data_IF_062749212563
#
_entry.id   IF_062749212563
#
_cell.length_a   1.000
_cell.length_b   1.000
_cell.length_c   1.000
_cell.angle_alpha   90.00
_cell.angle_beta   90.00
_cell.angle_gamma   90.00
#
_symmetry.space_group_name_H-M   'P 1'
#
loop_
_entity.id
_entity.type
_entity.pdbx_description
1 polymer ?
#
# COMPACT_ATOMS: atom_id res chain seq x y z
N UNK A 1 7.15 44.02 61.35
CA UNK A 1 7.06 44.21 60.20
C UNK A 1 7.84 42.90 59.38
N UNK A 2 8.84 42.46 60.36
CA UNK A 2 9.87 41.44 60.05
C UNK A 2 9.86 39.91 60.02
N UNK A 3 8.59 39.92 61.13
CA UNK A 3 8.61 38.24 60.89
C UNK A 3 7.75 37.87 59.79
N UNK A 4 6.63 38.71 59.04
CA UNK A 4 6.00 38.53 57.83
C UNK A 4 6.92 37.62 56.63
N UNK A 5 8.36 37.96 56.58
CA UNK A 5 9.31 38.36 55.60
C UNK A 5 9.77 36.66 55.98
N UNK A 6 9.69 36.60 57.49
CA UNK A 6 10.30 35.08 57.64
C UNK A 6 10.02 33.55 57.23
N UNK A 7 8.11 33.70 57.89
CA UNK A 7 7.77 33.22 57.34
C UNK A 7 7.62 32.62 55.56
N UNK A 8 7.50 33.77 54.73
CA UNK A 8 7.63 33.25 53.36
C UNK A 8 9.23 32.70 52.72
N UNK A 9 10.00 32.69 53.71
CA UNK A 9 11.17 31.66 53.12
C UNK A 9 11.08 30.53 53.76
N UNK A 10 10.47 29.75 54.82
CA UNK A 10 10.37 28.89 55.14
C UNK A 10 8.87 28.03 54.39
N UNK A 11 8.03 28.82 54.09
CA UNK A 11 7.45 28.19 52.37
C UNK A 11 7.84 28.22 51.40
N UNK A 12 9.19 28.90 51.15
CA UNK A 12 9.52 28.83 49.60
C UNK A 12 10.35 27.33 50.18
N UNK A 13 11.49 27.34 50.98
CA UNK A 13 12.21 26.19 51.23
C UNK A 13 11.49 24.73 51.41
N UNK A 14 10.12 24.62 51.72
CA UNK A 14 9.27 23.56 51.76
C UNK A 14 8.76 23.15 50.58
N UNK A 15 8.73 23.86 49.61
CA UNK A 15 8.11 23.38 48.35
C UNK A 15 9.64 22.90 47.39
N UNK A 16 10.95 23.01 47.75
CA UNK A 16 12.21 22.29 47.23
C UNK A 16 12.20 20.80 48.37
N UNK A 17 11.42 20.42 48.88
CA UNK A 17 11.70 19.26 49.62
C UNK A 17 10.05 18.37 49.63
N UNK A 18 9.33 19.06 49.35
CA UNK A 18 8.37 18.62 48.74
C UNK A 18 7.88 18.26 47.26
N UNK A 19 8.49 16.93 47.44
CA UNK A 19 8.43 16.25 45.79
C UNK A 19 7.07 16.08 45.71
N UNK A 20 5.81 16.63 45.42
CA UNK A 20 5.02 16.17 45.08
C UNK A 20 5.26 15.10 43.89
N UNK A 21 4.50 13.84 43.51
CA UNK A 21 4.36 12.71 42.95
C UNK A 21 5.13 13.48 41.89
N UNK A 22 6.15 12.98 41.29
CA UNK A 22 6.39 12.27 40.21
C UNK A 22 5.92 11.47 39.91
N UNK A 23 4.73 11.56 39.50
CA UNK A 23 3.85 10.25 38.82
C UNK A 23 4.94 9.61 37.99
N UNK A 24 5.23 8.24 38.39
CA UNK A 24 6.60 7.36 38.19
C UNK A 24 6.07 7.22 36.60
N UNK A 25 6.87 8.07 35.75
CA UNK A 25 7.19 8.04 34.85
C UNK A 25 7.59 6.35 34.44
N UNK A 26 6.59 5.64 34.31
CA UNK A 26 6.42 3.98 34.39
C UNK A 26 8.14 4.02 32.91
N UNK A 27 8.66 4.29 33.44
CA UNK A 27 9.73 3.16 32.67
C UNK A 27 9.13 1.41 32.69
N UNK A 28 7.76 1.63 32.25
CA UNK A 28 7.29 0.30 31.71
C UNK A 28 8.42 -0.07 30.59
N UNK A 29 9.28 -1.26 30.78
CA UNK A 29 9.21 -2.11 30.13
C UNK A 29 9.19 -1.68 28.87
N UNK A 30 9.66 -1.45 27.52
CA UNK A 30 9.19 -0.75 26.60
C UNK A 30 9.21 -2.15 25.88
N UNK A 31 8.21 -2.86 26.03
CA UNK A 31 8.05 -3.91 25.58
C UNK A 31 8.11 -3.95 23.91
N UNK A 32 9.52 -4.03 23.42
CA UNK A 32 10.07 -3.83 21.97
C UNK A 32 8.92 -4.86 21.11
N UNK A 33 8.05 -4.13 20.71
CA UNK A 33 6.80 -4.11 19.56
C UNK A 33 8.03 -4.80 18.55
N UNK A 34 7.78 -6.22 17.86
CA UNK A 34 8.63 -6.76 16.89
C UNK A 34 8.66 -5.81 16.05
N UNK A 35 9.86 -5.89 15.41
CA UNK A 35 10.62 -4.90 13.92
C UNK A 35 9.34 -5.52 12.74
N UNK A 36 8.81 -4.29 12.17
CA UNK A 36 7.95 -3.94 10.93
C UNK A 36 6.48 -3.63 11.26
N UNK A 37 6.22 -3.77 12.86
CA UNK A 37 5.55 -3.62 12.96
C UNK A 37 4.70 -2.02 13.56
N UNK A 38 5.17 -1.04 13.59
CA UNK A 38 5.39 0.24 13.33
C UNK A 38 6.42 0.92 12.60
N UNK A 39 5.41 2.45 12.05
CA UNK A 39 5.96 2.92 11.08
C UNK A 39 6.79 4.43 11.50
N UNK A 40 8.12 4.52 11.02
CA UNK A 40 8.82 6.06 11.14
C UNK A 40 8.22 7.14 10.90
N UNK A 41 8.16 7.70 11.45
CA UNK A 41 6.75 8.88 10.93
C UNK A 41 8.75 10.35 10.75
N UNK A 42 8.56 10.83 9.69
CA UNK A 42 9.92 11.91 10.12
C UNK A 42 9.14 13.00 9.80
N UNK A 43 9.48 14.47 10.14
CA UNK A 43 8.65 15.83 9.69
C UNK A 43 9.62 16.35 8.92
N UNK A 44 9.28 17.76 8.65
CA UNK A 44 10.16 18.71 7.77
C UNK A 44 11.41 18.83 8.08
N UNK A 45 12.12 19.18 9.70
CA UNK A 45 12.35 19.58 10.29
C UNK A 45 14.01 18.25 10.66
N UNK A 46 13.53 17.15 9.87
CA UNK A 46 13.81 15.77 10.36
C UNK A 46 13.97 15.20 11.58
N UNK A 47 13.08 15.51 12.52
CA UNK A 47 12.54 14.78 13.86
C UNK A 47 11.60 13.63 13.42
N UNK A 48 11.84 12.53 14.55
CA UNK A 48 11.20 11.20 14.05
C UNK A 48 10.93 10.41 15.15
N UNK A 49 9.85 9.91 15.41
CA UNK A 49 8.88 9.29 16.25
C UNK A 49 8.30 8.16 15.55
N UNK A 50 7.74 7.10 16.38
CA UNK A 50 7.15 6.01 15.70
C UNK A 50 5.52 5.82 16.13
N UNK A 51 4.98 5.38 15.20
CA UNK A 51 3.40 5.29 15.30
C UNK A 51 3.18 3.39 14.91
N UNK A 52 1.48 3.13 15.04
CA UNK A 52 1.46 2.22 14.92
C UNK A 52 -0.06 2.25 13.93
N UNK A 53 -0.61 1.47 13.32
CA UNK A 53 -1.88 1.75 12.19
C UNK A 53 -2.32 1.14 13.18
N UNK A 54 -3.81 1.65 13.84
CA UNK A 54 -5.14 1.86 14.39
C UNK A 54 -6.50 1.48 13.55
N UNK A 55 -6.26 -0.12 13.75
CA UNK A 55 -7.54 -1.11 13.45
C UNK A 55 -8.50 -1.35 14.04
N UNK A 56 -9.49 -1.46 14.18
CA UNK A 56 -10.78 -2.28 14.97
C UNK A 56 -11.65 -2.55 13.91
N UNK A 57 -12.45 -3.70 14.30
CA UNK A 57 -12.81 -4.35 13.57
C UNK A 57 -12.97 -4.76 11.99
N UNK A 58 -11.64 -4.50 11.71
CA UNK A 58 -11.37 -4.88 10.24
C UNK A 58 -11.45 -3.19 9.63
N UNK A 59 -11.82 -2.34 10.80
CA UNK A 59 -11.91 -0.43 9.96
C UNK A 59 -10.74 -0.03 10.47
N UNK A 60 -10.09 0.89 9.54
CA UNK A 60 -9.31 1.42 9.60
C UNK A 60 -9.69 3.04 10.47
N UNK A 61 -8.94 3.23 11.54
CA UNK A 61 -8.90 4.43 12.51
C UNK A 61 -8.29 5.41 12.16
N UNK A 62 -7.03 5.18 11.75
CA UNK A 62 -6.22 6.55 11.69
C UNK A 62 -4.70 5.70 12.35
N UNK A 63 -4.01 6.56 12.63
CA UNK A 63 -2.45 5.97 13.48
C UNK A 63 -2.21 6.48 14.76
N UNK A 64 -1.90 6.09 15.66
CA UNK A 64 -1.76 6.13 17.31
C UNK A 64 0.29 5.93 17.14
N UNK A 65 0.17 7.46 17.72
CA UNK A 65 1.97 7.39 18.14
C UNK A 65 2.31 6.36 18.80
N UNK A 66 3.13 5.65 19.17
CA UNK A 66 3.86 5.11 20.45
C UNK A 66 4.42 6.09 21.52
N UNK A 67 5.12 7.18 21.07
CA UNK A 67 5.25 8.74 22.10
C UNK A 67 5.05 9.47 21.78
N UNK A 68 4.50 10.85 22.58
CA UNK A 68 4.00 11.90 22.48
C UNK A 68 5.64 12.69 22.34
N UNK A 69 6.71 11.88 22.22
CA UNK A 69 7.64 12.78 21.97
C UNK A 69 8.58 12.38 20.77
N UNK A 70 9.46 13.46 20.12
CA UNK A 70 10.59 12.87 18.69
C UNK A 70 11.60 13.12 18.96
N UNK A 71 11.64 12.51 18.39
CA UNK A 71 13.84 12.61 18.21
C UNK A 71 14.41 13.43 17.17
N UNK A 72 14.87 14.59 17.35
CA UNK A 72 15.36 15.28 16.14
C UNK A 72 17.10 15.06 15.47
N UNK A 73 17.64 15.35 14.88
CA UNK A 73 18.70 14.91 14.30
C UNK A 73 19.93 15.48 15.37
N UNK A 74 19.68 16.28 15.89
CA UNK A 74 20.38 17.57 17.15
C UNK A 74 20.26 16.37 18.16
N UNK A 75 19.75 15.41 18.06
CA UNK A 75 19.84 14.57 19.65
C UNK A 75 18.91 14.71 20.68
N UNK A 76 18.34 16.12 20.36
CA UNK A 76 17.20 16.32 21.38
C UNK A 76 16.14 15.78 20.92
N UNK A 77 14.84 15.79 22.35
CA UNK A 77 13.78 14.99 22.03
C UNK A 77 12.76 16.51 22.42
N UNK A 78 12.29 16.36 21.27
CA UNK A 78 11.00 17.59 20.96
C UNK A 78 9.26 16.87 21.36
N UNK A 79 8.38 17.25 21.52
CA UNK A 79 7.05 17.04 21.48
C UNK A 79 6.39 17.08 20.05
N UNK A 80 5.40 15.78 20.36
CA UNK A 80 4.75 15.44 19.21
C UNK A 80 3.23 16.36 18.94
N UNK A 81 2.83 16.91 18.36
CA UNK A 81 1.73 17.75 18.27
C UNK A 81 0.75 17.46 19.38
N UNK A 82 0.52 18.38 19.94
CA UNK A 82 -0.74 18.46 21.19
C UNK A 82 -2.44 17.84 20.39
N UNK A 83 -2.70 17.16 20.83
CA UNK A 83 -3.86 16.63 20.46
C UNK A 83 -3.56 15.20 19.19
N UNK A 84 -2.40 14.97 19.12
CA UNK A 84 -2.33 13.53 18.39
C UNK A 84 -2.50 12.39 19.15
N UNK A 85 -3.17 11.59 18.73
CA UNK A 85 -3.53 10.45 18.76
C UNK A 85 -2.67 9.11 19.27
N UNK A 86 -2.21 8.62 20.70
CA UNK A 86 -1.61 8.08 21.05
C UNK A 86 -1.66 6.81 22.08
N UNK A 87 -0.93 6.01 22.13
CA UNK A 87 -0.87 5.05 23.11
C UNK A 87 -0.31 4.96 24.38
N UNK A 88 -1.40 5.50 25.22
CA UNK A 88 -1.74 5.45 26.47
C UNK A 88 -0.84 4.36 27.75
N UNK A 89 -0.85 2.99 27.24
CA UNK A 89 -0.44 1.87 27.34
C UNK A 89 -0.09 0.99 26.31
N UNK A 90 0.26 -0.13 26.16
CA UNK A 90 1.00 -1.08 25.02
C UNK A 90 1.57 -2.11 25.95
N UNK A 91 0.25 -3.74 25.73
CA UNK A 91 0.64 -4.68 26.49
C UNK A 91 0.43 -5.70 24.78
N UNK A 92 1.55 -6.34 24.51
CA UNK A 92 1.74 -7.24 23.51
C UNK A 92 0.70 -8.58 23.95
N UNK A 93 0.20 -9.56 23.69
CA UNK A 93 -0.41 -10.59 23.67
C UNK A 93 0.24 -12.01 23.56
N UNK A 94 0.46 -11.63 22.07
CA UNK A 94 0.86 -13.32 21.44
C UNK A 94 2.11 -12.79 20.30
N UNK A 95 2.10 -11.80 20.83
CA UNK A 95 3.39 -11.21 19.69
C UNK A 95 2.96 -10.88 17.68
N UNK A 96 1.94 -11.35 17.82
CA UNK A 96 0.76 -10.56 16.71
C UNK A 96 -0.20 -9.77 16.80
N UNK A 97 -0.52 -9.40 18.15
CA UNK A 97 -1.55 -8.32 18.68
C UNK A 97 -1.04 -7.71 19.86
N UNK A 98 -1.89 -6.78 19.73
CA UNK A 98 -1.74 -5.47 21.51
C UNK A 98 -2.68 -4.99 21.62
N UNK A 99 -2.77 -5.44 22.92
CA UNK A 99 -3.46 -4.41 23.79
C UNK A 99 -3.23 -2.59 23.97
N UNK A 100 -4.24 -1.80 23.39
CA UNK A 100 -3.45 -0.20 23.95
C UNK A 100 -4.50 0.44 24.33
N UNK A 101 -4.08 1.31 25.35
CA UNK A 101 -5.25 2.28 25.94
C UNK A 101 -4.83 3.82 24.61
N UNK A 102 -5.93 3.87 24.09
CA UNK A 102 -5.95 5.12 23.48
C UNK A 102 -5.92 6.15 24.36
N UNK A 103 -4.96 7.47 23.76
CA UNK A 103 -5.19 8.63 24.53
C UNK A 103 -4.73 9.48 23.27
N UNK A 104 -4.53 11.01 24.04
CA UNK A 104 -4.26 12.07 23.12
C UNK A 104 -3.13 12.51 23.51
N UNK A 105 -2.30 13.21 23.02
CA UNK A 105 -0.86 13.39 23.11
C UNK A 105 -1.01 14.95 24.15
N UNK A 106 -0.51 15.57 25.21
CA UNK A 106 -0.55 16.98 25.75
C UNK A 106 0.94 16.92 26.57
N UNK A 107 1.69 18.16 26.09
CA UNK A 107 2.87 18.59 26.82
C UNK A 107 3.85 17.16 26.76
N UNK A 108 3.70 16.72 25.83
CA UNK A 108 4.62 15.26 25.77
C UNK A 108 4.50 13.86 26.52
N UNK A 109 3.22 13.67 27.14
CA UNK A 109 2.56 13.20 27.41
C UNK A 109 1.57 12.54 26.72
N UNK A 110 1.08 11.05 26.79
CA UNK A 110 -0.36 10.67 26.34
C UNK A 110 -1.07 10.65 27.51
N UNK A 111 -2.38 11.06 27.33
CA UNK A 111 -3.19 11.67 28.05
C UNK A 111 -4.39 9.98 27.58
N UNK A 112 -4.74 8.90 28.53
CA UNK A 112 -5.79 8.67 27.63
C UNK A 112 -7.27 9.40 27.37
N UNK A 113 -8.00 8.67 26.99
CA UNK A 113 -9.04 9.41 26.22
C UNK A 113 -9.98 9.04 27.59
N UNK A 114 -10.93 9.75 27.76
CA UNK A 114 -12.59 9.63 29.24
C UNK A 114 -13.80 9.73 28.10
N UNK A 115 -14.33 8.44 28.74
CA UNK A 115 -13.88 7.41 29.25
C UNK A 115 -12.43 6.51 28.43
N UNK A 116 -11.85 5.67 29.18
CA UNK A 116 -10.66 4.83 28.90
C UNK A 116 -11.03 4.37 27.76
N UNK A 117 -10.57 4.53 26.44
CA UNK A 117 -10.51 3.28 25.26
C UNK A 117 -9.35 2.13 24.99
N UNK A 118 -10.04 1.02 25.26
CA UNK A 118 -9.01 -0.07 25.30
C UNK A 118 -9.55 -0.80 24.29
N UNK A 119 -8.21 -1.62 23.16
CA UNK A 119 -8.50 -1.85 21.65
C UNK A 119 -7.14 -2.83 21.50
N UNK A 120 -7.74 -3.64 20.87
CA UNK A 120 -6.88 -5.11 20.70
C UNK A 120 -6.60 -4.90 18.72
N UNK A 121 -5.37 -4.00 18.57
CA UNK A 121 -4.95 -4.25 17.18
C UNK A 121 -4.21 -5.14 16.95
N UNK A 122 -3.84 -5.57 15.59
CA UNK A 122 -3.41 -6.56 15.05
C UNK A 122 -2.04 -5.47 14.64
N UNK A 123 -0.90 -6.39 14.84
CA UNK A 123 0.33 -5.82 14.25
C UNK A 123 0.50 -6.64 13.30
N UNK A 124 0.19 -5.93 12.03
CA UNK A 124 0.33 -6.57 10.27
C UNK A 124 1.97 -6.48 10.41
N UNK A 125 2.09 -8.04 9.94
CA UNK A 125 3.68 -8.33 9.56
C UNK A 125 3.35 -7.98 8.29
N UNK A 126 4.77 -7.68 7.41
CA UNK A 126 4.93 -7.33 6.07
C UNK A 126 4.58 -8.86 5.52
N UNK A 127 4.39 -10.16 6.38
CA UNK A 127 4.45 -11.13 5.43
C UNK A 127 2.83 -11.59 5.37
N UNK A 128 1.46 -11.08 5.86
CA UNK A 128 0.27 -12.06 5.82
C UNK A 128 -0.27 -11.12 4.92
N UNK A 129 -0.20 -10.31 4.16
CA UNK A 129 -0.71 -9.66 3.00
C UNK A 129 -0.65 -10.25 1.22
N UNK A 130 0.19 -11.13 1.33
CA UNK A 130 0.87 -12.60 0.13
C UNK A 130 -0.13 -13.61 -0.33
N UNK A 131 -0.62 -14.34 0.87
CA UNK A 131 -1.93 -14.97 0.32
C UNK A 131 -3.04 -14.91 -0.26
N UNK A 132 -3.66 -14.13 -0.22
CA UNK A 132 -5.14 -13.91 -0.63
C UNK A 132 -5.61 -13.21 -2.22
N UNK A 133 -4.31 -12.64 -2.67
CA UNK A 133 -4.14 -11.85 -3.85
C UNK A 133 -3.57 -12.42 -4.49
N UNK A 134 -2.75 -14.19 -4.80
CA UNK A 134 -2.12 -14.52 -5.53
C UNK A 134 -3.24 -15.38 -6.48
N UNK A 135 -4.02 -15.82 -5.95
CA UNK A 135 -5.08 -17.01 -6.77
C UNK A 135 -6.35 -16.47 -7.52
N UNK A 136 -6.88 -14.95 -7.10
CA UNK A 136 -7.05 -13.99 -8.04
C UNK A 136 -6.50 -13.54 -9.45
N UNK A 137 -5.58 -13.27 -9.38
CA UNK A 137 -4.73 -12.58 -10.59
C UNK A 137 -4.20 -13.62 -11.51
N UNK A 138 -3.59 -14.77 -10.73
CA UNK A 138 -3.29 -15.95 -11.48
C UNK A 138 -4.45 -16.74 -12.58
N UNK A 139 -5.76 -16.73 -11.74
CA UNK A 139 -6.82 -16.84 -12.42
C UNK A 139 -7.17 -16.24 -14.08
N UNK A 140 -6.83 -14.46 -13.84
CA UNK A 140 -7.22 -13.44 -14.28
C UNK A 140 -6.34 -13.80 -15.76
N UNK A 141 -4.51 -14.18 -15.69
CA UNK A 141 -4.14 -13.65 -15.91
C UNK A 141 -3.86 -15.24 -17.14
N UNK A 142 -4.52 -16.34 -16.72
CA UNK A 142 -4.66 -17.32 -17.42
C UNK A 142 -5.87 -17.34 -18.57
N UNK A 143 -6.87 -17.12 -18.12
CA UNK A 143 -8.38 -16.32 -18.71
C UNK A 143 -7.63 -15.61 -19.75
N UNK A 144 -7.03 -14.36 -19.64
CA UNK A 144 -6.57 -13.38 -20.42
C UNK A 144 -5.89 -14.07 -21.85
N UNK A 145 -4.84 -14.81 -21.07
CA UNK A 145 -3.75 -15.58 -22.32
C UNK A 145 -4.28 -16.19 -23.32
N UNK A 146 -5.74 -17.50 -22.73
CA UNK A 146 -6.75 -18.16 -23.59
C UNK A 146 -7.34 -17.31 -24.29
N UNK A 147 -8.09 -16.27 -23.86
CA UNK A 147 -8.53 -15.24 -25.17
C UNK A 147 -7.53 -14.91 -26.32
N UNK A 148 -6.66 -14.37 -25.86
CA UNK A 148 -5.62 -14.14 -27.34
C UNK A 148 -5.51 -15.15 -27.95
N UNK A 149 -4.96 -16.39 -27.35
CA UNK A 149 -4.63 -17.51 -28.25
C UNK A 149 -5.52 -17.99 -29.01
N UNK A 150 -6.30 -17.52 -28.77
CA UNK A 150 -7.83 -18.27 -29.26
C UNK A 150 -8.32 -17.46 -30.73
N UNK A 151 -8.25 -15.62 -30.36
CA UNK A 151 -8.39 -14.83 -31.63
C UNK A 151 -7.18 -14.35 -32.24
N UNK A 152 -5.88 -14.86 -32.16
CA UNK A 152 -4.52 -14.98 -32.83
C UNK A 152 -4.79 -16.13 -33.87
N UNK A 153 -5.28 -17.31 -33.37
CA UNK A 153 -6.35 -18.71 -34.50
C UNK A 153 -6.66 -17.67 -35.18
N UNK A 154 -7.80 -17.61 -34.92
CA UNK A 154 -8.88 -17.06 -35.58
C UNK A 154 -8.35 -16.29 -36.50
N UNK A 155 -7.37 -15.15 -36.59
CA UNK A 155 -6.74 -13.95 -37.36
C UNK A 155 -6.30 -15.54 -38.39
N UNK A 156 -4.96 -16.23 -38.27
CA UNK A 156 -4.55 -16.74 -38.88
C UNK A 156 -5.00 -17.35 -40.13
N UNK A 157 -5.92 -17.92 -39.73
CA UNK A 157 -7.17 -19.07 -40.21
C UNK A 157 -7.70 -18.48 -41.47
N UNK A 158 -8.15 -16.95 -41.22
CA UNK A 158 -9.08 -16.35 -42.23
C UNK A 158 -8.12 -15.81 -43.72
N UNK A 159 -6.74 -15.06 -43.11
CA UNK A 159 -5.94 -14.96 -43.71
C UNK A 159 -4.88 -16.04 -44.24
N UNK A 160 -5.28 -17.14 -44.18
CA UNK A 160 -5.07 -18.15 -45.44
C UNK A 160 -6.18 -18.51 -46.20
N UNK A 161 -7.05 -18.46 -45.76
CA UNK A 161 -8.23 -18.76 -46.72
C UNK A 161 -8.41 -17.66 -47.76
N UNK A 162 -8.49 -16.43 -47.61
CA UNK A 162 -8.26 -15.22 -48.49
C UNK A 162 -6.81 -15.76 -49.28
N UNK A 163 -5.75 -15.89 -48.79
CA UNK A 163 -4.76 -16.14 -49.93
C UNK A 163 -4.83 -17.14 -50.69
N UNK A 164 -5.95 -18.18 -50.32
CA UNK A 164 -6.09 -19.50 -50.95
C UNK A 164 -6.58 -18.94 -52.37
N UNK A 165 -8.03 -18.16 -52.00
CA UNK A 165 -8.70 -17.89 -52.90
C UNK A 165 -8.32 -16.51 -54.25
N UNK A 166 -7.72 -16.41 -53.19
CA UNK A 166 -6.90 -14.96 -54.22
C UNK A 166 -5.93 -15.67 -55.49
N UNK A 167 -5.52 -16.84 -54.91
CA UNK A 167 -4.16 -17.43 -56.05
C UNK A 167 -4.93 -18.06 -57.16
N UNK A 168 -6.19 -19.02 -56.69
CA UNK A 168 -7.06 -19.81 -57.82
C UNK A 168 -7.71 -18.81 -58.92
N UNK A 169 -8.70 -17.76 -58.05
CA UNK A 169 -8.75 -16.66 -59.17
C UNK A 169 -7.40 -15.84 -59.52
N UNK A 170 -6.53 -15.90 -59.87
CA UNK A 170 -5.20 -15.55 -60.86
C UNK A 170 -5.00 -16.29 -61.88
N UNK A 171 -4.72 -17.83 -60.75
CA UNK A 171 -4.83 -18.65 -61.83
C UNK A 171 -6.07 -18.93 -62.99
N UNK A 172 -7.22 -19.07 -62.52
CA UNK A 172 -7.94 -18.86 -63.23
C UNK A 172 -8.16 -17.87 -64.31
N UNK A 173 -8.16 -16.74 -64.28
CA UNK A 173 -7.81 -15.54 -65.19
C UNK A 173 -6.75 -15.21 -66.10
N UNK A 174 -5.52 -15.83 -65.64
CA UNK A 174 -4.69 -16.41 -66.39
C UNK A 174 -4.83 -17.34 -67.58
N UNK A 175 -5.74 -18.56 -67.32
CA UNK A 175 -5.76 -19.83 -68.59
C UNK A 175 -6.61 -19.16 -69.25
N UNK A 176 -8.32 -18.49 -68.65
CA UNK A 176 -8.72 -17.74 -69.67
C UNK A 176 -7.87 -16.77 -70.49
N UNK A 177 -7.11 -16.14 -70.13
CA UNK A 177 -6.69 -15.18 -71.01
C UNK A 177 -5.72 -16.29 -71.97
N UNK A 178 -4.68 -16.97 -71.88
CA UNK A 178 -4.10 -18.32 -72.39
C UNK A 178 -4.88 -18.54 -73.60
N UNK A 179 -6.03 -18.94 -73.09
CA UNK A 179 -7.20 -19.79 -74.00
C UNK A 179 -7.96 -18.87 -75.39
N UNK A 180 -8.07 -17.33 -74.35
CA UNK A 180 -8.88 -16.41 -75.68
C UNK A 180 -7.73 -16.04 -76.79
N UNK A 181 -6.45 -16.10 -75.82
CA UNK A 181 -4.94 -15.71 -77.00
C UNK A 181 -4.96 -16.64 -78.03
N UNK A 182 -5.01 -18.56 -77.73
CA UNK A 182 -5.14 -19.52 -78.67
C UNK A 182 -6.33 -19.48 -79.78
N UNK A 183 -7.62 -18.48 -79.16
CA UNK A 183 -8.66 -18.94 -79.75
C UNK A 183 -8.32 -18.24 -81.22
N UNK A 184 -7.97 -16.31 -80.71
CA UNK A 184 -7.62 -15.87 -81.38
C UNK A 184 -6.63 -16.21 -82.58
N UNK A 185 -5.23 -16.81 -82.48
CA UNK A 185 -4.47 -17.16 -83.24
C UNK A 185 -5.09 -18.19 -84.23
N UNK A 186 -5.80 -18.95 -83.62
CA UNK A 186 -6.28 -20.18 -84.38
C UNK A 186 -7.19 -19.69 -85.66
N UNK A 187 -8.01 -18.79 -85.28
CA UNK A 187 -8.91 -17.95 -85.67
C UNK A 187 -8.47 -16.60 -86.84
N UNK A 188 -7.20 -16.61 -86.72
CA UNK A 188 -6.03 -15.90 -87.44
C UNK A 188 -5.58 -16.25 -88.54
N UNK A 189 -5.01 -18.11 -88.19
CA UNK A 189 -4.69 -18.78 -89.05
C UNK A 189 -5.54 -19.58 -90.01
N UNK A 190 -6.78 -19.37 -89.93
CA UNK A 190 -8.27 -19.88 -90.23
C UNK A 190 -8.45 -18.84 -91.83
N UNK A 191 -8.29 -17.35 -91.27
CA UNK A 191 -8.56 -16.50 -92.02
C UNK A 191 -7.08 -16.30 -93.42
N UNK A 192 -6.15 -17.00 -93.05
CA UNK A 192 -4.92 -16.76 -93.38
C UNK A 192 -4.97 -18.22 -94.53
N UNK A 193 -5.28 -19.12 -94.49
CA UNK A 193 -5.52 -20.24 -95.33
C UNK A 193 -6.79 -19.90 -96.34
N UNK A 194 -7.79 -18.89 -96.11
CA UNK A 194 -8.49 -18.89 -97.09
C UNK A 194 -8.28 -17.85 -97.93
N UNK A 195 -7.19 -17.64 -98.26
CA UNK A 195 -6.46 -16.32 -99.62
C UNK A 195 -5.82 -17.27 -100.30
#
# INVERSE_FOLDING_TARGET
>A
MLLLKAILFVLIAEIESGSTSSAKGNEEAKTELPPDSYINVTDEDGCWYLQIVDIEGGSFMGFLALNCTKTCPNGQNEIVVDGNRCTGSLELLDGAKVNVTVGSCALGCCNPDSPPQHRTIPLMSAAEDEEENKSKDKKKKIKMKKKIRVRTRRRRSRTRRTRKITRTRMETKLKLTIMHSIIKYKLKMKKKIRV
#
